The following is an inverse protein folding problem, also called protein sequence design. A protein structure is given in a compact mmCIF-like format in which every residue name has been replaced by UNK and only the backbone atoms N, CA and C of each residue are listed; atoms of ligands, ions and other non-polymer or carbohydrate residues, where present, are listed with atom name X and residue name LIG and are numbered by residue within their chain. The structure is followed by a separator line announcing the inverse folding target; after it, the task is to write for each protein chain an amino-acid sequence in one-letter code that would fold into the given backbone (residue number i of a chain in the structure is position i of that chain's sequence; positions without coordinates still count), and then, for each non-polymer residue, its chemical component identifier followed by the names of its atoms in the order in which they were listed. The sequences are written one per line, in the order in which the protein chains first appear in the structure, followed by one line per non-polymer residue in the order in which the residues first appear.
data_IF_850553039924
#
_entry.id   IF_850553039924
#
_cell.length_a   1.000
_cell.length_b   1.000
_cell.length_c   1.000
_cell.angle_alpha   90.00
_cell.angle_beta   90.00
_cell.angle_gamma   90.00
#
_symmetry.space_group_name_H-M   'P 1'
#
loop_
_entity.id
_entity.type
_entity.pdbx_description
1 polymer ?
#
# COMPACT_ATOMS: atom_id res chain seq x y z
N UNK A 1 -23.13 25.87 21.90
CA UNK A 1 -24.18 25.33 23.11
C UNK A 1 -24.03 23.90 22.34
N UNK A 2 -23.10 22.62 23.46
CA UNK A 2 -23.13 21.37 23.09
C UNK A 2 -24.36 21.20 23.45
N UNK A 3 -24.88 19.89 22.47
CA UNK A 3 -26.02 19.20 23.16
C UNK A 3 -25.45 17.79 23.75
N UNK A 4 -25.90 17.67 24.69
CA UNK A 4 -25.77 16.63 25.74
C UNK A 4 -26.63 15.48 24.86
N UNK A 5 -25.98 15.03 23.75
CA UNK A 5 -27.19 13.28 23.50
C UNK A 5 -27.11 12.54 24.94
N UNK A 6 -28.42 12.01 25.32
CA UNK A 6 -28.73 11.19 26.20
C UNK A 6 -28.17 10.21 25.67
N UNK A 7 -27.00 9.28 26.51
CA UNK A 7 -26.85 7.68 26.25
C UNK A 7 -28.32 7.06 27.00
N UNK A 8 -28.51 6.07 25.95
CA UNK A 8 -29.62 5.05 26.99
C UNK A 8 -28.90 4.51 27.90
N UNK A 9 -29.70 4.38 28.82
CA UNK A 9 -28.94 3.50 30.08
C UNK A 9 -28.45 2.39 30.17
N UNK A 10 -29.09 1.21 28.75
CA UNK A 10 -29.00 -0.17 28.35
C UNK A 10 -28.11 -0.56 27.48
N UNK A 11 -26.72 0.11 27.94
CA UNK A 11 -25.47 -0.77 27.77
C UNK A 11 -25.12 -1.60 28.65
N UNK A 12 -25.96 -1.99 29.74
CA UNK A 12 -25.28 -3.41 29.88
C UNK A 12 -24.54 -4.19 29.22
N UNK A 13 -23.38 -4.84 29.30
CA UNK A 13 -22.95 -5.65 28.28
C UNK A 13 -23.67 -6.73 28.11
N UNK A 14 -24.30 -6.95 26.81
CA UNK A 14 -24.86 -8.40 26.59
C UNK A 14 -23.72 -9.11 26.51
N UNK A 15 -24.17 -9.94 27.86
CA UNK A 15 -22.41 -11.04 27.55
C UNK A 15 -23.78 -12.67 27.53
N UNK A 16 -24.73 -12.62 26.73
CA UNK A 16 -25.45 -13.78 26.44
C UNK A 16 -25.27 -13.72 24.79
N UNK A 17 -23.84 -13.15 24.34
CA UNK A 17 -23.75 -13.01 22.51
C UNK A 17 -23.51 -15.02 22.86
N UNK A 18 -24.92 -15.31 22.31
CA UNK A 18 -24.33 -16.89 21.70
C UNK A 18 -24.56 -16.86 20.26
N UNK A 19 -23.09 -15.72 20.12
CA UNK A 19 -23.01 -15.28 18.63
C UNK A 19 -21.45 -15.78 18.38
N UNK A 20 -20.59 -16.71 17.38
CA UNK A 20 -19.33 -16.12 17.10
C UNK A 20 -19.08 -15.12 16.73
N UNK A 21 -17.93 -14.79 17.91
CA UNK A 21 -17.19 -13.32 18.06
C UNK A 21 -16.51 -13.85 16.37
N UNK A 22 -16.59 -12.29 15.93
CA UNK A 22 -16.18 -11.57 14.35
C UNK A 22 -14.74 -12.32 14.27
N UNK A 23 -13.97 -13.11 13.44
CA UNK A 23 -12.99 -13.39 13.17
C UNK A 23 -11.89 -12.23 12.24
N UNK A 24 -10.54 -12.24 12.60
CA UNK A 24 -9.63 -10.77 12.35
C UNK A 24 -8.99 -11.41 11.51
N UNK A 25 -8.66 -10.92 10.33
CA UNK A 25 -7.75 -11.09 9.44
C UNK A 25 -7.13 -9.86 8.78
N UNK A 26 -6.39 -9.91 7.94
CA UNK A 26 -5.34 -8.91 7.41
C UNK A 26 -5.34 -8.75 6.00
N UNK A 27 -5.42 -8.10 4.72
CA UNK A 27 -5.42 -7.84 3.91
C UNK A 27 -4.22 -6.57 3.23
N UNK A 28 -3.65 -6.88 2.57
CA UNK A 28 -2.61 -5.94 2.52
C UNK A 28 -2.20 -5.80 0.37
N UNK A 29 -2.34 -4.74 0.68
CA UNK A 29 -2.32 -3.64 -1.01
C UNK A 29 -0.68 -3.44 -1.42
N UNK A 30 -0.12 -4.42 -2.09
CA UNK A 30 1.11 -3.81 -2.46
C UNK A 30 1.16 -3.64 -3.77
N UNK A 31 1.59 -2.09 -3.71
CA UNK A 31 2.08 -1.12 -4.52
C UNK A 31 3.51 -1.45 -5.41
N UNK A 32 3.59 -0.98 -6.56
CA UNK A 32 4.70 -1.21 -7.34
C UNK A 32 4.86 -0.31 -8.42
N UNK A 33 5.84 -0.36 -9.13
CA UNK A 33 6.11 0.50 -9.95
C UNK A 33 6.72 -0.08 -10.72
N UNK A 34 5.93 -0.24 -12.47
CA UNK A 34 6.64 -1.47 -13.73
C UNK A 34 6.36 -0.47 -15.14
N UNK A 35 7.58 -1.04 -15.31
CA UNK A 35 8.40 -0.30 -16.96
C UNK A 35 7.12 -0.43 -17.57
N UNK A 36 6.06 0.22 -18.52
CA UNK A 36 5.52 0.18 -19.71
C UNK A 36 5.97 0.72 -21.06
N UNK A 37 7.09 0.26 -21.89
CA UNK A 37 7.34 0.95 -22.92
C UNK A 37 7.85 2.31 -22.32
N UNK A 38 8.26 3.46 -22.52
CA UNK A 38 9.04 4.83 -22.31
C UNK A 38 8.52 5.45 -21.00
N UNK A 39 7.40 4.81 -20.18
CA UNK A 39 6.70 5.10 -18.95
C UNK A 39 6.79 3.96 -17.79
N UNK A 40 6.65 4.73 -16.45
CA UNK A 40 5.85 3.81 -15.68
C UNK A 40 4.61 4.04 -15.48
N UNK A 41 4.50 2.78 -15.22
CA UNK A 41 2.35 2.40 -14.48
C UNK A 41 2.67 2.42 -13.06
N UNK A 42 1.59 2.40 -11.93
CA UNK A 42 1.37 1.60 -10.90
C UNK A 42 1.01 0.56 -11.26
N UNK A 43 1.30 -0.31 -10.62
CA UNK A 43 0.69 -1.59 -10.66
C UNK A 43 0.56 -1.41 -8.64
N UNK A 44 -0.54 -3.09 -8.91
CA UNK A 44 -0.92 -3.49 -7.62
C UNK A 44 -0.68 -5.15 -8.03
N UNK A 45 -0.29 -6.09 -7.05
CA UNK A 45 -0.61 -6.88 -6.99
C UNK A 45 -1.48 -8.09 -6.29
N UNK A 46 -1.63 -8.78 -6.70
CA UNK A 46 -3.18 -9.95 -6.88
C UNK A 46 -3.00 -11.23 -6.63
N UNK A 47 -3.29 -12.21 -5.73
CA UNK A 47 -3.41 -13.26 -5.94
C UNK A 47 -4.66 -13.91 -6.19
N UNK A 48 -4.79 -15.17 -6.84
CA UNK A 48 -5.33 -15.98 -7.14
C UNK A 48 -5.92 -17.29 -6.29
N UNK A 49 -7.38 -16.65 -5.83
CA UNK A 49 -7.90 -17.79 -4.89
C UNK A 49 -7.93 -19.29 -5.02
N UNK A 50 -7.60 -19.63 -4.95
CA UNK A 50 -8.03 -21.56 -4.80
C UNK A 50 -9.21 -22.52 -4.34
N UNK A 51 -9.54 -21.80 -3.61
CA UNK A 51 -10.92 -22.15 -2.84
C UNK A 51 -12.36 -21.33 -2.44
N UNK A 52 -13.51 -21.76 -2.43
CA UNK A 52 -14.19 -21.33 -2.03
C UNK A 52 -14.06 -20.13 -0.39
N UNK A 53 -14.86 -19.59 -0.86
CA UNK A 53 -15.78 -18.26 -1.61
C UNK A 53 -14.96 -18.18 -2.54
N UNK A 54 -15.72 -17.26 -4.01
CA UNK A 54 -14.54 -16.56 -4.77
C UNK A 54 -13.85 -17.09 -5.50
N UNK A 55 -13.76 -18.98 -5.48
CA UNK A 55 -12.39 -19.64 -6.48
C UNK A 55 -12.02 -19.22 -7.59
N UNK A 56 -10.89 -18.96 -8.29
CA UNK A 56 -10.27 -18.38 -9.53
C UNK A 56 -10.52 -17.19 -9.79
N UNK A 57 -11.16 -16.31 -8.78
CA UNK A 57 -10.83 -14.65 -8.85
C UNK A 57 -9.76 -14.22 -8.07
N UNK A 58 -9.44 -12.97 -8.25
CA UNK A 58 -8.36 -12.41 -8.08
C UNK A 58 -8.63 -11.74 -6.18
N UNK A 59 -7.65 -11.90 -5.45
CA UNK A 59 -7.70 -11.10 -4.11
C UNK A 59 -6.51 -10.24 -3.75
N UNK A 60 -6.77 -9.42 -3.11
CA UNK A 60 -5.66 -9.21 -1.99
C UNK A 60 -4.46 -10.10 -1.31
N UNK A 61 -3.43 -9.98 -1.33
CA UNK A 61 -2.70 -11.18 -0.62
C UNK A 61 -3.00 -10.68 1.08
N UNK A 62 -3.53 -11.70 1.92
CA UNK A 62 -4.09 -11.81 3.24
C UNK A 62 -4.39 -13.03 3.70
N UNK A 63 -4.73 -12.76 4.93
CA UNK A 63 -5.46 -14.20 5.64
C UNK A 63 -5.17 -13.54 7.05
N UNK A 64 -5.63 -14.61 7.93
CA UNK A 64 -5.70 -14.72 9.59
C UNK A 64 -4.75 -14.68 10.18
N UNK A 65 -5.20 -13.69 11.39
CA UNK A 65 -3.81 -13.19 12.63
C UNK A 65 -3.97 -14.47 13.39
N UNK A 66 -3.13 -14.97 13.84
CA UNK A 66 -2.35 -16.10 14.36
C UNK A 66 -2.92 -15.80 16.37
N UNK A 67 -3.01 -16.12 17.06
CA UNK A 67 -2.91 -16.59 18.50
C UNK A 67 -1.49 -15.58 18.79
N UNK A 68 -1.37 -14.75 19.49
CA UNK A 68 -0.22 -14.19 19.63
C UNK A 68 0.48 -13.66 19.22
N UNK A 69 0.04 -13.52 17.56
CA UNK A 69 0.22 -12.51 16.57
C UNK A 69 0.00 -11.22 16.23
N UNK A 70 1.39 -10.34 16.03
CA UNK A 70 0.75 -8.86 15.93
C UNK A 70 0.24 -8.22 14.43
N UNK A 71 -0.96 -7.36 14.42
CA UNK A 71 -1.35 -7.28 13.25
C UNK A 71 -0.55 -7.11 11.88
N UNK A 72 0.47 -6.32 12.48
CA UNK A 72 1.40 -5.79 11.28
C UNK A 72 2.52 -7.18 11.04
N UNK A 73 2.52 -8.14 12.14
CA UNK A 73 3.59 -9.49 11.76
C UNK A 73 2.68 -9.99 11.00
N UNK A 74 1.47 -10.25 11.20
CA UNK A 74 -0.10 -11.15 10.42
C UNK A 74 0.74 -10.72 9.19
N UNK A 75 0.49 -9.21 8.58
CA UNK A 75 0.31 -8.19 7.15
C UNK A 75 1.99 -9.08 6.55
N UNK A 76 2.76 -8.65 7.18
CA UNK A 76 4.29 -9.10 7.02
C UNK A 76 4.18 -10.19 6.46
N UNK A 77 4.15 -11.71 7.67
CA UNK A 77 4.03 -12.97 6.64
C UNK A 77 3.18 -13.05 5.80
N UNK A 78 1.80 -12.56 5.69
CA UNK A 78 1.27 -12.97 4.57
C UNK A 78 1.53 -12.32 3.15
N UNK A 79 2.23 -11.28 3.18
CA UNK A 79 2.71 -10.99 2.12
C UNK A 79 4.10 -11.53 2.03
N UNK A 80 4.88 -12.01 2.50
CA UNK A 80 6.51 -12.73 2.49
C UNK A 80 5.87 -14.27 1.84
N UNK A 81 4.82 -14.83 2.57
CA UNK A 81 4.50 -16.34 2.27
C UNK A 81 3.75 -16.48 0.73
N UNK A 82 3.06 -15.62 0.40
CA UNK A 82 1.98 -15.55 -0.66
C UNK A 82 2.44 -14.98 -1.69
N UNK A 83 3.85 -14.02 -1.89
CA UNK A 83 4.12 -13.49 -2.50
C UNK A 83 6.20 -13.41 -2.76
N UNK A 84 6.42 -14.13 -1.86
CA UNK A 84 7.92 -13.81 -1.58
C UNK A 84 8.54 -12.64 -1.71
N UNK A 85 7.99 -11.00 -1.46
CA UNK A 85 8.29 -10.20 -1.66
C UNK A 85 8.64 -9.70 -0.11
N UNK A 86 9.28 -9.16 -0.19
CA UNK A 86 9.36 -8.17 0.97
C UNK A 86 9.19 -6.49 0.86
N UNK A 87 8.41 -6.01 1.39
CA UNK A 87 8.24 -4.17 1.38
C UNK A 87 8.67 -3.94 2.45
N UNK A 88 9.34 -2.67 1.83
CA UNK A 88 10.35 -1.23 2.41
C UNK A 88 9.59 -0.67 3.22
N UNK A 89 8.24 -0.73 2.85
CA UNK A 89 7.46 0.26 3.74
C UNK A 89 5.87 -0.25 3.65
N UNK A 90 5.61 -0.25 4.86
CA UNK A 90 4.49 -1.03 5.49
C UNK A 90 3.55 -0.10 6.49
N UNK A 91 1.80 -0.03 6.07
CA UNK A 91 1.26 1.17 7.00
C UNK A 91 -0.02 0.64 6.99
N UNK A 92 -0.99 0.75 8.18
CA UNK A 92 -2.20 0.17 8.58
C UNK A 92 -3.19 1.55 7.71
N UNK A 93 -3.94 1.29 6.54
CA UNK A 93 -5.12 1.86 6.07
C UNK A 93 -6.31 2.15 6.88
N UNK A 94 -6.80 1.06 6.85
CA UNK A 94 -8.27 0.69 7.40
C UNK A 94 -8.95 -0.55 8.40
N UNK A 95 -9.65 -0.50 8.45
CA UNK A 95 -10.54 -1.28 9.06
C UNK A 95 -12.10 -1.66 8.28
N UNK A 96 -11.89 -3.07 7.31
CA UNK A 96 -13.20 -2.99 6.89
C UNK A 96 -14.10 -4.07 7.64
N UNK A 97 -15.13 -3.89 8.28
CA UNK A 97 -15.73 -4.74 9.03
C UNK A 97 -17.38 -5.52 9.12
N UNK A 98 -17.98 -4.62 7.85
CA UNK A 98 -19.14 -4.38 7.14
C UNK A 98 -19.63 -6.64 7.68
N UNK A 99 -20.99 -6.51 8.08
CA UNK A 99 -21.08 -7.96 7.96
C UNK A 99 -21.39 -9.19 6.84
N UNK A 100 -21.44 -8.37 5.99
CA UNK A 100 -21.87 -8.80 4.26
C UNK A 100 -20.22 -9.29 4.00
N UNK A 101 -19.19 -8.95 4.44
CA UNK A 101 -17.95 -8.91 3.49
C UNK A 101 -17.91 -10.01 3.32
N UNK A 102 -17.69 -11.20 4.18
CA UNK A 102 -17.76 -12.10 4.08
C UNK A 102 -19.12 -13.16 4.11
N UNK A 103 -18.92 -14.20 2.88
CA UNK A 103 -20.58 -14.80 2.97
C UNK A 103 -20.80 -15.91 4.00
N UNK A 104 -19.12 -16.37 4.37
CA UNK A 104 -19.12 -17.52 5.67
C UNK A 104 -19.53 -17.15 7.05
N UNK A 105 -18.89 -15.84 7.25
CA UNK A 105 -19.03 -15.49 8.68
C UNK A 105 -19.12 -13.90 9.06
N UNK A 106 -19.02 -13.25 10.16
CA UNK A 106 -18.36 -11.99 10.34
C UNK A 106 -17.28 -12.23 10.58
N UNK A 107 -16.60 -11.27 9.60
CA UNK A 107 -14.91 -11.03 9.30
C UNK A 107 -14.61 -9.65 9.69
N UNK A 108 -13.61 -9.40 10.25
CA UNK A 108 -13.07 -8.04 10.15
C UNK A 108 -11.74 -7.91 9.63
N UNK A 109 -11.71 -7.30 8.38
CA UNK A 109 -10.17 -7.09 7.86
C UNK A 109 -9.64 -5.77 8.02
N UNK A 110 -8.00 -5.49 9.00
CA UNK A 110 -7.40 -5.04 8.95
C UNK A 110 -6.59 -4.49 7.90
N UNK A 111 -6.76 -3.67 7.08
CA UNK A 111 -6.24 -3.33 6.04
C UNK A 111 -4.68 -2.56 5.92
N UNK A 112 -3.94 -2.97 5.39
CA UNK A 112 -2.69 -2.43 5.39
C UNK A 112 -2.22 -1.88 3.44
N UNK A 113 -1.19 -0.71 3.51
CA UNK A 113 -0.49 -1.06 1.94
C UNK A 113 1.03 -0.85 2.46
N UNK A 114 1.82 -1.49 1.30
CA UNK A 114 2.83 -2.00 1.44
C UNK A 114 3.60 -1.06 -0.31
N UNK A 115 4.54 -0.81 0.06
CA UNK A 115 5.39 -0.10 -1.14
C UNK A 115 6.43 -1.13 -1.93
N UNK A 116 7.01 -1.25 -2.87
CA UNK A 116 7.96 -2.21 -3.46
C UNK A 116 8.72 -0.97 -4.25
N UNK A 117 10.26 -0.86 -3.77
CA UNK A 117 11.14 0.04 -4.58
C UNK A 117 11.11 -0.62 -5.81
N UNK A 118 11.96 0.25 -6.83
CA UNK A 118 12.39 -0.29 -8.24
C UNK A 118 11.63 -0.65 -8.76
N UNK A 119 11.63 -1.63 -9.96
CA UNK A 119 10.80 -2.85 -10.57
C UNK A 119 10.56 -3.68 -9.69
N UNK A 120 8.86 -4.29 -9.79
CA UNK A 120 8.41 -4.99 -8.95
C UNK A 120 8.97 -6.21 -9.73
N UNK A 121 10.25 -7.53 -8.79
CA UNK A 121 9.92 -8.76 -9.41
C UNK A 121 9.01 -9.49 -9.06
N UNK A 122 8.95 -10.55 -10.55
CA UNK A 122 7.86 -11.18 -10.49
C UNK A 122 7.43 -12.06 -9.30
N UNK A 123 6.44 -12.21 -8.88
CA UNK A 123 5.96 -13.43 -7.21
C UNK A 123 6.38 -14.65 -7.74
N UNK A 124 7.49 -14.90 -6.25
CA UNK A 124 7.60 -16.13 -6.45
C UNK A 124 7.17 -17.06 -4.90
N UNK A 125 6.30 -17.37 -5.33
CA UNK A 125 5.01 -18.88 -4.77
C UNK A 125 4.43 -19.73 -5.05
N UNK A 126 3.57 -20.62 -4.03
CA UNK A 126 2.82 -21.54 -4.68
C UNK A 126 1.66 -21.15 -5.27
N UNK A 127 1.56 -19.80 -4.76
CA UNK A 127 0.13 -19.68 -5.68
C UNK A 127 -0.04 -18.70 -6.96
N UNK A 128 -0.78 -18.66 -7.94
CA UNK A 128 -0.57 -17.52 -9.05
C UNK A 128 -0.56 -16.38 -7.99
N UNK A 129 0.22 -15.47 -8.47
CA UNK A 129 0.17 -14.05 -8.36
C UNK A 129 0.38 -13.17 -9.46
N UNK A 130 0.00 -12.40 -9.71
CA UNK A 130 0.34 -11.50 -10.73
C UNK A 130 -0.04 -9.69 -10.29
N UNK A 131 1.10 -9.07 -11.18
CA UNK A 131 1.01 -7.76 -11.00
C UNK A 131 -0.38 -6.80 -12.34
N UNK A 132 -0.75 -5.88 -11.64
CA UNK A 132 -1.73 -5.56 -12.74
C UNK A 132 -1.75 -4.34 -12.58
N UNK A 133 -1.86 -3.65 -14.00
CA UNK A 133 -2.21 -2.01 -13.68
C UNK A 133 -3.60 -1.74 -13.24
N UNK A 134 -3.24 -0.27 -11.80
CA UNK A 134 -4.31 0.25 -10.72
C UNK A 134 -5.17 0.73 -12.32
N UNK A 135 -5.09 0.94 -13.26
CA UNK A 135 -5.98 1.82 -14.40
C UNK A 135 -6.72 0.14 -15.16
N UNK A 136 -6.28 -0.83 -15.27
CA UNK A 136 -6.77 -2.24 -15.88
C UNK A 136 -6.97 -2.98 -14.55
N UNK A 137 -7.52 -2.98 -13.84
CA UNK A 137 -7.75 -4.33 -13.09
C UNK A 137 -8.78 -4.91 -13.52
N UNK A 138 -8.89 -6.51 -13.15
CA UNK A 138 -9.91 -7.81 -12.73
C UNK A 138 -11.60 -6.61 -12.79
N UNK A 139 -12.41 -7.01 -13.64
CA UNK A 139 -13.66 -6.44 -13.46
C UNK A 139 -14.56 -7.13 -12.08
N UNK A 140 -13.84 -8.26 -11.49
CA UNK A 140 -14.32 -8.57 -10.77
C UNK A 140 -13.39 -8.92 -9.08
N UNK A 141 -13.23 -8.54 -8.10
CA UNK A 141 -11.95 -9.03 -6.98
C UNK A 141 -12.89 -9.95 -6.16
N UNK A 142 -12.35 -10.73 -5.30
CA UNK A 142 -13.07 -11.21 -4.43
C UNK A 142 -13.50 -10.68 -3.23
N UNK A 143 -14.17 -10.98 -2.38
CA UNK A 143 -14.87 -10.14 -1.45
C UNK A 143 -15.16 -8.80 -1.71
N UNK A 144 -14.72 -8.04 -0.61
CA UNK A 144 -14.79 -6.22 -0.55
C UNK A 144 -13.07 -5.63 -1.13
N UNK A 145 -12.59 -6.64 -2.06
CA UNK A 145 -11.03 -6.17 -2.30
C UNK A 145 -11.31 -4.98 -3.26
N UNK A 146 -12.10 -4.98 -3.58
CA UNK A 146 -12.10 -3.71 -5.00
C UNK A 146 -12.23 -1.99 -4.11
N UNK A 147 -13.25 -2.60 -2.78
CA UNK A 147 -13.20 -1.23 -2.05
C UNK A 147 -11.89 -1.01 -1.45
N UNK A 148 -11.53 -1.92 -0.44
CA UNK A 148 -10.16 -1.90 0.06
C UNK A 148 -9.10 -0.97 -0.75
N UNK A 149 -8.72 -1.82 -2.38
CA UNK A 149 -7.95 -1.46 -3.05
C UNK A 149 -8.38 0.03 -3.32
N UNK A 150 -9.34 0.71 -3.91
CA UNK A 150 -9.96 2.02 -4.00
C UNK A 150 -9.63 3.14 -2.55
N UNK A 151 -9.90 2.49 -1.56
CA UNK A 151 -9.56 3.22 -0.84
C UNK A 151 -7.85 3.41 -0.73
N UNK A 152 -6.98 2.60 -0.56
CA UNK A 152 -5.66 2.35 -0.43
C UNK A 152 -4.65 3.62 -1.96
N UNK A 153 -5.49 3.01 -2.86
CA UNK A 153 -5.63 4.89 -3.82
C UNK A 153 -5.04 6.10 -3.75
N UNK A 154 -6.73 6.26 -2.94
CA UNK A 154 -7.05 7.53 -3.09
C UNK A 154 -6.15 7.94 -1.22
N UNK A 155 -5.85 6.91 -0.46
CA UNK A 155 -4.73 7.13 0.29
C UNK A 155 -3.50 7.01 0.24
N UNK A 156 -2.70 6.71 -0.84
CA UNK A 156 -1.67 6.95 -1.74
C UNK A 156 -1.43 8.26 -2.27
N UNK A 157 -2.49 8.64 -3.16
CA UNK A 157 -2.47 9.76 -4.11
C UNK A 157 -2.90 10.96 -3.30
N UNK A 158 -3.56 11.02 -1.59
CA UNK A 158 -3.62 11.97 -0.81
C UNK A 158 -2.35 12.16 -0.40
N UNK A 159 -1.79 11.05 0.30
CA UNK A 159 -0.32 11.08 1.49
C UNK A 159 0.74 11.78 0.07
N UNK A 160 0.94 11.59 -0.95
CA UNK A 160 2.19 11.58 -1.91
C UNK A 160 2.43 13.36 -2.32
N UNK A 161 1.29 13.69 -1.42
CA UNK A 161 1.79 15.53 -1.78
C UNK A 161 2.48 16.20 -0.55
N UNK A 162 2.41 15.49 0.64
CA UNK A 162 2.92 16.08 2.04
C UNK A 162 3.99 15.02 2.76
N UNK A 163 3.73 13.28 2.20
CA UNK A 163 5.02 12.63 2.99
C UNK A 163 5.68 11.89 2.38
N UNK A 164 6.66 11.53 2.75
CA UNK A 164 8.17 11.24 1.74
C UNK A 164 7.71 9.55 1.17
N UNK A 165 6.30 9.37 1.01
CA UNK A 165 5.68 8.02 0.50
C UNK A 165 6.27 7.68 -1.02
N UNK A 166 6.30 8.91 -1.54
CA UNK A 166 6.73 8.78 -3.22
C UNK A 166 8.58 7.94 -3.53
N UNK A 167 9.32 8.40 -2.23
CA UNK A 167 10.71 8.10 -2.04
C UNK A 167 10.58 6.37 -2.02
N UNK A 168 9.15 5.38 -1.44
CA UNK A 168 9.35 4.04 -1.21
C UNK A 168 9.54 3.36 -2.23
N UNK A 169 9.09 3.70 -3.31
CA UNK A 169 8.83 3.21 -4.68
C UNK A 169 10.38 3.92 -5.31
N UNK A 170 11.08 4.62 -5.04
CA UNK A 170 12.64 4.93 -5.96
C UNK A 170 13.56 3.42 -5.49
N UNK A 171 14.46 3.81 -6.05
CA UNK A 171 16.00 3.15 -5.83
C UNK A 171 16.53 4.32 -4.81
N UNK A 172 17.84 3.78 -4.03
CA UNK A 172 18.07 4.90 -3.03
C UNK A 172 18.77 6.16 -3.55
N UNK A 173 19.32 6.05 -5.00
CA UNK A 173 19.95 7.01 -5.50
C UNK A 173 18.74 7.60 -6.66
N UNK A 174 18.52 8.44 -6.90
CA UNK A 174 17.02 8.33 -8.14
C UNK A 174 17.67 10.17 -8.74
N UNK A 175 17.37 10.65 -9.84
CA UNK A 175 17.10 11.68 -10.67
C UNK A 175 15.94 12.59 -10.44
N UNK A 176 16.17 13.76 -10.29
CA UNK A 176 14.35 14.42 -10.46
C UNK A 176 13.75 14.39 -11.34
N UNK A 177 13.77 13.70 -12.53
CA UNK A 177 13.28 13.20 -13.47
C UNK A 177 12.32 11.64 -13.11
N UNK A 178 12.40 10.82 -12.45
CA UNK A 178 12.15 9.97 -11.51
C UNK A 178 11.36 10.05 -10.78
N UNK A 179 11.60 11.17 -10.17
CA UNK A 179 10.96 11.62 -8.70
C UNK A 179 9.90 11.87 -8.90
N UNK A 180 9.75 12.87 -10.12
CA UNK A 180 8.61 13.18 -10.69
C UNK A 180 8.03 12.38 -11.92
N UNK A 181 8.28 11.52 -12.48
CA UNK A 181 7.81 10.46 -13.01
C UNK A 181 6.91 9.25 -11.66
N UNK A 182 7.05 9.18 -10.84
CA UNK A 182 6.44 8.60 -9.19
C UNK A 182 5.43 9.53 -9.47
N UNK A 183 5.24 10.79 -8.95
CA UNK A 183 4.81 11.75 -8.79
C UNK A 183 2.98 11.92 -9.88
N UNK A 184 3.59 11.59 -11.02
CA UNK A 184 2.97 11.76 -11.74
C UNK A 184 2.13 10.64 -12.24
N UNK A 185 2.68 9.29 -11.88
CA UNK A 185 2.09 8.07 -11.76
C UNK A 185 1.30 8.12 -10.78
N UNK A 186 1.13 8.12 -9.72
CA UNK A 186 0.83 7.98 -8.87
C UNK A 186 -0.41 8.88 -8.69
N UNK A 187 -0.45 10.55 -8.86
CA UNK A 187 -1.61 11.21 -9.05
C UNK A 187 -2.47 11.38 -10.43
N UNK A 188 -2.01 10.05 -11.64
CA UNK A 188 -2.89 10.38 -12.68
C UNK A 188 -2.65 11.26 -13.62
N UNK A 189 -1.40 12.04 -13.33
CA UNK A 189 -1.67 13.45 -13.98
C UNK A 189 -0.26 13.90 -14.35
N UNK A 190 0.48 14.42 -15.50
CA UNK A 190 1.13 15.15 -15.43
C UNK A 190 1.71 16.58 -14.32
N UNK A 191 3.22 16.61 -14.71
CA UNK A 191 3.09 17.62 -13.70
C UNK A 191 4.70 18.96 -14.59
N UNK A 192 4.47 19.62 -14.56
CA UNK A 192 5.43 20.90 -15.10
C UNK A 192 6.68 20.59 -14.21
N UNK A 193 7.64 20.20 -15.22
CA UNK A 193 9.37 20.15 -14.43
C UNK A 193 9.97 21.15 -14.06
N UNK A 194 9.43 22.21 -14.06
CA UNK A 194 10.41 24.02 -13.07
C UNK A 194 9.72 23.90 -12.30
N UNK A 195 8.32 23.86 -12.25
CA UNK A 195 7.59 24.18 -10.61
C UNK A 195 7.96 22.74 -9.76
N UNK A 196 7.75 21.82 -10.48
CA UNK A 196 8.14 20.41 -9.70
C UNK A 196 9.58 20.45 -8.63
N UNK A 197 10.39 20.62 -9.78
CA UNK A 197 11.70 20.90 -9.63
C UNK A 197 11.92 21.91 -8.33
N UNK A 198 11.71 23.14 -8.41
CA UNK A 198 11.99 24.22 -7.69
C UNK A 198 11.16 23.80 -6.41
N UNK A 199 9.82 22.59 -6.14
CA UNK A 199 8.84 23.08 -4.96
C UNK A 199 10.35 22.04 -4.20
N UNK A 200 10.16 20.86 -5.25
CA UNK A 200 10.95 19.63 -4.24
C UNK A 200 12.86 20.29 -3.35
N UNK A 201 13.11 21.48 -4.37
CA UNK A 201 14.57 21.64 -4.14
C UNK A 201 14.63 22.36 -2.95
N UNK A 202 13.12 23.30 -2.85
CA UNK A 202 12.54 24.13 -1.57
C UNK A 202 12.13 23.22 -0.26
N UNK A 203 11.88 22.06 -0.88
CA UNK A 203 11.25 21.57 0.41
C UNK A 203 12.00 21.01 1.77
N UNK A 204 13.16 20.83 1.20
CA UNK A 204 14.46 20.01 2.11
C UNK A 204 14.42 18.73 2.04
N UNK A 205 13.23 18.13 1.38
CA UNK A 205 13.21 16.86 1.31
C UNK A 205 14.09 15.78 1.15
N UNK A 206 15.22 16.16 -0.05
CA UNK A 206 15.93 15.45 -0.73
C UNK A 206 17.40 16.44 -1.09
N UNK A 207 18.58 15.60 -0.76
CA UNK A 207 20.05 16.34 -0.83
C UNK A 207 20.59 15.67 -2.08
N UNK A 208 21.33 16.50 -2.82
CA UNK A 208 22.53 16.16 -3.83
C UNK A 208 23.39 14.94 -3.40
N UNK A 209 23.95 13.86 -4.09
CA UNK A 209 24.71 13.42 -4.04
C UNK A 209 25.95 13.20 -4.90
N UNK A 210 27.81 12.91 -4.56
CA UNK A 210 28.23 13.44 -5.71
C UNK A 210 28.48 12.31 -7.29
N UNK A 211 27.44 11.71 -7.05
CA UNK A 211 27.13 10.71 -8.03
C UNK A 211 26.43 11.39 -9.32
N UNK A 212 26.69 10.93 -10.57
CA UNK A 212 26.02 11.24 -11.29
C UNK A 212 25.28 9.79 -12.43
N UNK A 213 24.47 9.55 -12.94
CA UNK A 213 24.11 8.33 -14.02
C UNK A 213 25.10 8.56 -15.12
N UNK A 214 25.99 7.25 -15.23
CA UNK A 214 26.95 7.08 -16.33
C UNK A 214 25.92 7.21 -17.71
N UNK A 215 26.67 7.81 -18.47
CA UNK A 215 26.21 7.72 -19.66
C UNK A 215 24.93 8.17 -20.66
N UNK A 216 25.37 8.55 -21.96
CA UNK A 216 24.36 9.41 -22.44
C UNK A 216 25.43 10.57 -23.62
N UNK A 217 24.67 11.37 -24.67
CA UNK A 217 25.69 12.46 -25.64
C UNK A 217 25.15 13.80 -24.63
N UNK A 218 24.63 13.99 -23.45
CA UNK A 218 24.66 14.93 -22.73
C UNK A 218 25.15 14.70 -21.44
N UNK A 219 25.12 16.05 -20.56
CA UNK A 219 25.83 15.98 -19.46
C UNK A 219 24.88 15.44 -18.59
N UNK A 220 25.35 14.23 -18.01
CA UNK A 220 24.37 13.56 -16.85
C UNK A 220 23.70 14.10 -15.63
N UNK A 221 22.84 13.60 -15.51
CA UNK A 221 21.72 13.79 -14.80
C UNK A 221 22.32 13.88 -13.27
N UNK A 222 21.99 14.81 -12.43
CA UNK A 222 22.54 14.80 -11.17
C UNK A 222 22.00 13.22 -10.44
N UNK A 223 22.12 12.57 -9.46
CA UNK A 223 21.57 12.28 -8.23
C UNK A 223 21.18 12.81 -6.78
N UNK A 224 20.40 12.48 -6.59
CA UNK A 224 19.54 12.82 -5.01
C UNK A 224 19.34 11.44 -4.49
N UNK A 225 19.44 11.93 -2.76
CA UNK A 225 18.52 10.80 -2.17
C UNK A 225 17.89 11.32 -1.46
N UNK A 226 17.12 10.72 -0.40
CA UNK A 226 16.16 11.28 1.04
C UNK A 226 17.01 11.86 1.64
N UNK A 227 16.53 13.01 2.24
CA UNK A 227 17.14 13.79 3.08
C UNK A 227 17.39 13.20 4.64
N UNK A 228 15.90 12.87 4.74
CA UNK A 228 15.14 11.82 5.92
C UNK A 228 15.59 10.40 5.84
N UNK A 229 15.97 9.67 6.59
CA UNK A 229 16.01 8.04 6.84
C UNK A 229 14.61 7.73 6.14
N UNK A 230 14.38 6.54 5.51
CA UNK A 230 13.02 6.04 5.04
C UNK A 230 12.83 5.44 6.06
N UNK A 231 12.47 5.85 7.37
CA UNK A 231 12.58 4.89 8.38
C UNK A 231 10.40 4.83 8.26
N UNK A 232 9.63 4.20 8.81
CA UNK A 232 8.59 4.25 9.18
C UNK A 232 8.82 5.02 10.55
N UNK A 233 7.43 5.81 10.32
CA UNK A 233 7.08 5.78 12.04
C UNK A 233 6.83 4.94 13.17
N UNK A 234 7.98 4.33 13.83
CA UNK A 234 7.74 3.25 14.76
C UNK A 234 7.19 4.40 15.53
N UNK A 235 6.02 3.72 16.01
CA UNK A 235 4.89 4.18 16.89
C UNK A 235 5.39 3.35 18.13
N UNK A 236 6.42 3.45 18.88
CA UNK A 236 7.13 2.60 20.27
C UNK A 236 5.92 3.31 21.44
N UNK A 237 5.13 2.60 21.97
CA UNK A 237 3.82 2.48 22.95
C UNK A 237 4.89 3.46 24.09
N UNK A 238 4.88 4.08 24.59
CA UNK A 238 4.99 5.14 26.03
C UNK A 238 4.67 4.18 27.03
N UNK A 239 5.52 2.78 27.55
CA UNK A 239 5.67 2.21 28.58
C UNK A 239 5.09 3.20 29.67
#
# INVERSE_FOLDING_TARGET
MVQRVKIPEEAEADTSGTGAWPTIGVSVVIFGLRSSGDAHELVVLLVRRESAPFAGLWALPGGWVHSGEGLEDAARRHLLTKTGLQAAYLEQLYTFGSPDRDPREHRIAVAYYALVPGEPADPIGKREARWFSVEALPKRLAFDNHDILSYALWRLRNKVGYADVAFQLLPRNFTLSQLREVYEVILSRKLDPTNFRRKVEASGTIVPTSGRVEGGAHRPPRLYRCARPRSHPEFTPRS
#
